data_IF_411583187927
#
_entry.id   IF_411583187927
#
_cell.length_a   1.000
_cell.length_b   1.000
_cell.length_c   1.000
_cell.angle_alpha   90.00
_cell.angle_beta   90.00
_cell.angle_gamma   90.00
#
_symmetry.space_group_name_H-M   'P 1'
#
loop_
_entity.id
_entity.type
_entity.pdbx_description
1 polymer ?
#
# COMPACT_ATOMS: atom_id res chain seq x y z
N UNK A 1 28.05 7.75 10.94
CA UNK A 1 26.68 8.24 10.04
C UNK A 1 26.52 8.29 8.64
N UNK A 2 27.46 8.39 7.82
CA UNK A 2 27.66 8.78 6.40
C UNK A 2 27.24 7.01 5.65
N UNK A 3 27.88 6.52 5.94
CA UNK A 3 27.96 5.02 6.29
C UNK A 3 26.66 3.87 6.36
N UNK A 4 26.34 4.59 7.01
CA UNK A 4 25.15 3.60 7.26
C UNK A 4 23.68 4.35 6.72
N UNK A 5 23.86 5.46 6.47
CA UNK A 5 22.71 6.29 5.27
C UNK A 5 22.91 5.38 4.18
N UNK A 6 24.12 5.65 3.60
CA UNK A 6 24.39 5.20 2.02
C UNK A 6 24.01 3.66 1.75
N UNK A 7 24.24 2.49 2.87
CA UNK A 7 23.81 1.70 3.18
C UNK A 7 22.17 1.14 2.98
N UNK A 8 21.53 1.82 4.11
CA UNK A 8 20.30 1.99 4.26
C UNK A 8 19.39 2.25 2.72
N UNK A 9 20.34 2.95 2.04
CA UNK A 9 19.34 3.19 0.63
C UNK A 9 19.82 1.72 -0.69
N UNK A 10 20.95 1.32 -0.44
CA UNK A 10 22.04 0.20 -1.24
C UNK A 10 21.09 -0.92 -1.33
N UNK A 11 20.55 -1.41 0.01
CA UNK A 11 19.57 -2.79 0.47
C UNK A 11 18.44 -2.40 -0.80
N UNK A 12 17.36 -1.41 -0.42
CA UNK A 12 16.44 -1.51 -1.49
C UNK A 12 16.81 -1.37 -2.78
N UNK A 13 17.80 -0.81 -3.35
CA UNK A 13 17.64 -0.34 -4.38
C UNK A 13 18.58 -2.22 -5.21
N UNK A 14 19.51 -2.33 -4.50
CA UNK A 14 19.72 -4.17 -4.99
C UNK A 14 18.74 -4.68 -4.76
N UNK A 15 18.03 -5.05 -3.99
CA UNK A 15 16.72 -5.77 -4.09
C UNK A 15 15.91 -5.31 -5.15
N UNK A 16 15.38 -4.42 -5.42
CA UNK A 16 14.70 -4.15 -6.91
C UNK A 16 15.44 -4.62 -8.30
N UNK A 17 16.85 -4.56 -8.05
CA UNK A 17 17.80 -4.87 -9.36
C UNK A 17 17.54 -6.57 -9.36
N UNK A 18 18.35 -7.62 -8.39
CA UNK A 18 17.90 -8.62 -8.11
C UNK A 18 16.75 -8.99 -8.52
N UNK A 19 15.18 -8.46 -7.88
CA UNK A 19 14.23 -8.59 -8.61
C UNK A 19 14.03 -8.68 -9.96
N UNK A 20 14.40 -7.81 -10.83
CA UNK A 20 15.03 -7.84 -12.29
C UNK A 20 15.42 -8.60 -12.77
N UNK A 21 17.27 -9.40 -12.01
CA UNK A 21 17.53 -10.31 -12.51
C UNK A 21 16.72 -11.14 -12.25
N UNK A 22 15.57 -12.02 -11.47
CA UNK A 22 15.20 -13.16 -11.69
C UNK A 22 14.00 -13.47 -12.28
N UNK A 23 13.64 -11.75 -12.81
CA UNK A 23 12.61 -11.84 -13.73
C UNK A 23 13.46 -11.87 -15.16
N UNK A 24 14.12 -11.59 -15.25
CA UNK A 24 15.33 -11.83 -16.70
C UNK A 24 15.60 -12.83 -17.14
N UNK A 25 16.22 -13.60 -15.59
CA UNK A 25 16.12 -15.50 -15.91
C UNK A 25 14.99 -16.26 -15.98
N UNK A 26 14.09 -15.28 -15.41
CA UNK A 26 12.57 -16.66 -15.77
C UNK A 26 11.83 -16.25 -17.14
N UNK A 27 12.18 -15.15 -17.66
CA UNK A 27 11.72 -14.48 -18.65
C UNK A 27 12.95 -15.23 -20.10
N UNK A 28 14.19 -15.83 -19.85
CA UNK A 28 15.13 -16.69 -20.84
C UNK A 28 14.64 -18.07 -20.52
N UNK A 29 14.03 -18.64 -19.63
CA UNK A 29 13.92 -20.48 -19.59
C UNK A 29 12.95 -20.54 -20.31
N UNK A 30 11.50 -19.17 -20.40
CA UNK A 30 10.71 -19.69 -21.44
C UNK A 30 10.28 -18.67 -22.36
N UNK A 31 12.03 -18.79 -23.02
CA UNK A 31 12.26 -18.05 -24.68
C UNK A 31 11.80 -17.07 -24.53
N UNK A 32 11.32 -16.21 -23.80
CA UNK A 32 11.13 -14.60 -24.41
C UNK A 32 12.05 -13.70 -23.66
N UNK A 33 11.85 -13.13 -24.28
CA UNK A 33 13.03 -11.72 -24.72
C UNK A 33 13.09 -10.18 -23.11
N UNK A 34 14.28 -10.90 -22.38
CA UNK A 34 14.19 -10.11 -21.35
C UNK A 34 14.27 -8.62 -21.57
N UNK A 35 14.62 -8.25 -22.53
CA UNK A 35 15.04 -7.05 -23.40
C UNK A 35 13.28 -6.27 -23.87
N UNK A 36 12.95 -7.27 -24.57
CA UNK A 36 11.80 -6.91 -25.40
C UNK A 36 10.64 -5.97 -24.16
N UNK A 37 10.60 -7.38 -22.86
CA UNK A 37 9.42 -6.98 -22.13
C UNK A 37 10.06 -5.86 -21.64
N UNK A 38 10.68 -5.50 -20.75
CA UNK A 38 11.52 -4.61 -19.55
C UNK A 38 11.30 -3.61 -20.60
N UNK A 39 11.08 -3.74 -22.17
CA UNK A 39 11.34 -2.54 -22.72
C UNK A 39 9.27 -2.13 -23.13
N UNK A 40 9.01 -3.13 -23.28
CA UNK A 40 7.81 -2.74 -23.08
C UNK A 40 6.79 -2.17 -21.86
N UNK A 41 7.38 -3.28 -20.84
CA UNK A 41 6.79 -2.22 -19.42
C UNK A 41 6.76 -1.10 -19.36
N UNK A 42 8.23 -0.32 -19.39
CA UNK A 42 8.68 0.83 -19.31
C UNK A 42 7.98 1.58 -20.37
N UNK A 43 7.67 1.52 -21.78
CA UNK A 43 7.07 2.05 -22.30
C UNK A 43 5.15 2.35 -22.17
N UNK A 44 5.26 0.97 -21.67
CA UNK A 44 3.99 1.23 -21.47
C UNK A 44 3.09 1.96 -19.80
N UNK A 45 4.10 2.13 -19.36
CA UNK A 45 3.76 3.03 -17.75
C UNK A 45 4.41 4.35 -17.85
N UNK A 46 5.19 4.57 -18.65
CA UNK A 46 6.30 6.25 -19.30
C UNK A 46 6.16 6.72 -20.12
N UNK A 47 5.86 6.28 -21.08
CA UNK A 47 5.60 6.33 -22.29
C UNK A 47 4.85 7.78 -23.10
N UNK A 48 3.52 7.77 -22.27
CA UNK A 48 2.73 8.33 -22.65
C UNK A 48 2.21 9.28 -21.61
N UNK A 49 1.47 10.11 -21.76
CA UNK A 49 0.92 11.04 -20.61
C UNK A 49 -0.21 10.54 -20.24
N UNK A 50 -1.19 9.66 -21.03
CA UNK A 50 -2.02 8.91 -20.08
C UNK A 50 -1.50 7.64 -19.20
N UNK A 51 -0.28 6.59 -19.85
CA UNK A 51 -0.09 5.48 -19.00
C UNK A 51 0.86 6.07 -17.52
N UNK A 52 1.37 7.52 -17.77
CA UNK A 52 1.78 8.28 -16.74
C UNK A 52 0.58 8.50 -15.59
N UNK A 53 -0.24 9.24 -16.39
CA UNK A 53 -1.37 8.95 -15.37
C UNK A 53 -1.93 7.65 -14.59
N UNK A 54 -2.38 6.92 -15.33
CA UNK A 54 -2.41 5.37 -14.77
C UNK A 54 -1.15 5.08 -13.74
N UNK A 55 -0.42 4.98 -14.12
CA UNK A 55 0.94 4.93 -13.15
C UNK A 55 0.85 5.57 -11.96
N UNK A 56 0.79 6.80 -11.87
CA UNK A 56 -0.11 7.53 -10.91
C UNK A 56 -1.22 7.23 -10.19
N UNK A 57 -1.74 7.01 -10.80
CA UNK A 57 -3.25 6.63 -9.98
C UNK A 57 -2.89 4.97 -9.14
N UNK A 58 -2.08 4.37 -9.69
CA UNK A 58 -1.64 2.86 -9.51
C UNK A 58 -1.14 3.14 -7.78
N UNK A 59 -0.11 4.21 -8.09
CA UNK A 59 0.63 4.40 -7.00
C UNK A 59 0.14 4.95 -5.26
N UNK A 60 -1.06 5.90 -5.63
CA UNK A 60 -1.79 6.92 -5.25
C UNK A 60 -2.32 5.53 -3.72
N UNK A 61 -3.24 4.81 -4.19
CA UNK A 61 -3.28 3.82 -3.06
C UNK A 61 -2.09 3.41 -2.05
N UNK A 62 -1.31 2.81 -2.78
CA UNK A 62 0.03 2.03 -2.31
C UNK A 62 0.76 2.95 -1.46
N UNK A 63 0.97 4.21 -1.77
CA UNK A 63 1.09 5.03 -0.81
C UNK A 63 0.46 5.11 0.56
N UNK A 64 -0.53 5.39 -0.02
CA UNK A 64 -1.70 5.20 1.49
C UNK A 64 -1.61 4.36 2.30
N UNK A 65 -1.94 3.20 1.66
CA UNK A 65 -1.71 1.84 2.09
C UNK A 65 -0.45 1.17 3.05
N UNK A 66 0.82 1.56 2.24
CA UNK A 66 1.77 1.87 2.91
C UNK A 66 2.53 2.55 3.93
N UNK A 67 1.56 3.70 3.74
CA UNK A 67 2.13 4.36 5.26
C UNK A 67 1.28 3.98 6.24
N UNK A 68 0.13 3.57 6.30
CA UNK A 68 -0.58 2.60 6.57
C UNK A 68 -0.02 1.66 7.62
N UNK A 69 0.87 0.96 6.98
CA UNK A 69 1.69 -0.30 7.66
C UNK A 69 2.70 0.49 8.08
N UNK A 70 3.48 1.58 7.51
CA UNK A 70 4.77 1.74 8.21
C UNK A 70 4.37 2.57 9.56
N UNK A 71 3.62 3.07 9.97
CA UNK A 71 2.70 3.29 11.20
C UNK A 71 2.43 2.67 12.01
N UNK A 72 1.68 1.26 12.05
CA UNK A 72 1.79 0.06 13.16
C UNK A 72 3.21 -0.61 13.05
N UNK A 73 4.37 -0.98 12.02
CA UNK A 73 5.45 -1.26 12.14
C UNK A 73 6.49 -1.07 13.10
N UNK A 74 6.31 1.32 13.09
CA UNK A 74 7.27 1.79 13.87
C UNK A 74 6.45 1.37 15.56
N UNK A 75 5.28 1.44 15.54
CA UNK A 75 4.91 1.01 16.78
C UNK A 75 5.03 -0.58 17.30
N UNK A 76 5.84 -1.76 16.66
CA UNK A 76 6.24 -2.87 16.28
C UNK A 76 5.22 -3.53 16.42
N UNK A 77 4.27 -3.78 15.08
CA UNK A 77 2.76 -4.41 14.81
C UNK A 77 3.14 -4.54 13.78
N UNK A 78 3.47 -6.01 13.16
CA UNK A 78 3.35 -6.56 11.63
C UNK A 78 1.67 -6.91 11.69
N UNK A 79 0.83 -5.21 10.99
CA UNK A 79 0.09 -5.43 10.73
C UNK A 79 -0.37 -6.14 9.00
N UNK A 80 -0.53 -7.35 9.09
CA UNK A 80 -0.87 -8.13 7.87
C UNK A 80 -2.35 -7.67 7.14
N UNK A 81 -3.34 -7.06 8.17
CA UNK A 81 -4.75 -6.78 7.69
C UNK A 81 -4.94 -5.57 6.93
N UNK A 82 -3.94 -4.76 6.24
CA UNK A 82 -4.25 -3.62 5.90
C UNK A 82 -5.10 -4.32 4.59
N UNK A 83 -4.85 -5.26 3.74
CA UNK A 83 -5.67 -5.72 3.06
C UNK A 83 -7.28 -5.81 3.23
N UNK A 84 -7.61 -6.31 4.27
CA UNK A 84 -8.97 -5.90 4.60
C UNK A 84 -9.60 -4.87 5.02
N UNK A 85 -8.65 -4.04 5.59
CA UNK A 85 -8.73 -2.66 6.17
C UNK A 85 -8.99 -1.56 4.57
N UNK A 86 -8.35 -1.62 3.86
CA UNK A 86 -8.92 -1.15 2.62
C UNK A 86 -9.41 -1.53 1.76
N UNK A 87 -9.89 -2.82 1.57
CA UNK A 87 -11.56 -3.40 1.19
C UNK A 87 -12.57 -2.98 2.10
N UNK A 88 -12.38 -2.66 3.73
CA UNK A 88 -13.71 -2.22 4.31
C UNK A 88 -13.49 -0.57 4.04
N UNK A 89 -12.63 0.16 3.88
CA UNK A 89 -12.57 1.58 3.25
C UNK A 89 -13.02 1.78 2.26
N UNK A 90 -12.54 1.22 1.16
CA UNK A 90 -13.51 0.75 -0.14
C UNK A 90 -14.92 0.52 0.45
N UNK A 91 -15.55 -0.40 0.58
CA UNK A 91 -16.74 -0.76 0.60
C UNK A 91 -17.62 0.50 1.88
N UNK A 92 -17.30 0.89 2.63
CA UNK A 92 -18.00 2.30 3.33
C UNK A 92 -17.83 3.91 3.12
N UNK A 93 -16.67 3.62 2.26
CA UNK A 93 -17.21 4.95 1.37
C UNK A 93 -17.63 4.78 0.25
N UNK A 94 -17.71 4.11 -0.72
CA UNK A 94 -18.84 3.55 -1.45
C UNK A 94 -20.41 3.40 -1.00
N UNK A 95 -20.53 2.66 -0.09
CA UNK A 95 -21.61 2.90 0.87
C UNK A 95 -22.33 4.26 0.99
N UNK A 96 -21.27 4.89 1.75
CA UNK A 96 -21.57 6.34 2.33
C UNK A 96 -22.16 7.22 0.64
N UNK A 97 -21.35 6.98 -0.31
CA UNK A 97 -21.70 7.43 -1.65
C UNK A 97 -23.00 7.51 -2.34
N UNK A 98 -23.74 6.03 -2.15
CA UNK A 98 -25.19 5.62 -2.33
C UNK A 98 -25.96 6.34 -1.19
N UNK A 99 -26.08 6.46 -0.29
CA UNK A 99 -26.94 7.09 0.81
C UNK A 99 -26.98 8.57 0.49
N UNK A 100 -25.92 8.77 0.58
CA UNK A 100 -26.28 10.39 -0.70
C UNK A 100 -25.79 11.36 -1.50
N UNK A 101 -26.43 10.51 -2.65
CA UNK A 101 -26.23 10.65 -4.07
C UNK A 101 -26.53 12.08 -4.46
N UNK A 102 -27.27 13.48 -3.72
CA UNK A 102 -28.02 14.28 -4.23
C UNK A 102 -26.40 15.21 -3.28
N UNK A 103 -26.32 15.05 -2.78
CA UNK A 103 -25.35 16.13 -1.69
C UNK A 103 -24.39 16.78 -2.70
N UNK A 104 -23.80 18.00 -2.79
CA UNK A 104 -23.33 19.05 -2.91
C UNK A 104 -21.67 17.94 -3.11
N UNK A 105 -21.23 18.14 -4.10
CA UNK A 105 -20.01 17.71 -4.39
C UNK A 105 -18.90 18.03 -3.24
N UNK A 106 -19.22 19.51 -2.56
CA UNK A 106 -18.35 20.08 -1.17
C UNK A 106 -18.27 18.93 -0.39
N UNK A 107 -19.61 18.46 0.08
CA UNK A 107 -20.16 18.30 1.16
C UNK A 107 -19.80 16.30 0.61
N UNK A 108 -20.43 15.74 -0.10
CA UNK A 108 -20.42 14.33 -0.24
C UNK A 108 -19.11 13.72 -0.13
N UNK A 109 -18.03 14.54 -1.09
CA UNK A 109 -16.67 13.89 -1.27
C UNK A 109 -15.87 13.63 0.15
N UNK A 110 -15.87 15.12 0.89
CA UNK A 110 -15.27 14.83 2.40
C UNK A 110 -16.08 13.80 3.42
N UNK A 111 -17.12 13.33 3.10
CA UNK A 111 -18.30 12.58 4.20
C UNK A 111 -18.19 11.05 3.86
N UNK A 112 -17.94 10.85 2.62
CA UNK A 112 -17.37 9.29 2.06
C UNK A 112 -15.98 8.83 2.26
N UNK A 113 -15.19 10.01 1.86
CA UNK A 113 -13.63 9.85 2.38
C UNK A 113 -13.27 9.47 3.60
N UNK A 114 -14.29 9.94 4.88
CA UNK A 114 -14.39 9.74 6.04
C UNK A 114 -14.84 8.65 6.75
N UNK A 115 -15.82 8.72 5.53
CA UNK A 115 -16.35 6.64 6.03
C UNK A 115 -15.36 6.25 5.72
N UNK A 116 -14.56 5.91 4.62
CA UNK A 116 -13.53 4.88 4.10
C UNK A 116 -12.48 4.86 5.49
N UNK A 117 -11.97 5.98 5.66
CA UNK A 117 -11.03 6.48 6.86
C UNK A 117 -11.93 5.87 8.37
N UNK A 118 -13.20 5.82 8.64
CA UNK A 118 -13.39 5.63 9.86
C UNK A 118 -13.68 3.98 9.45
N UNK A 119 -14.12 3.43 8.57
CA UNK A 119 -14.63 1.97 8.10
C UNK A 119 -12.91 1.12 8.54
N UNK A 120 -12.03 1.88 7.64
CA UNK A 120 -10.49 1.25 7.71
C UNK A 120 -10.28 0.77 9.21
N UNK A 121 -10.49 2.30 10.20
CA UNK A 121 -9.78 2.90 11.26
C UNK A 121 -10.11 1.28 12.50
N UNK A 122 -11.54 1.47 12.52
CA UNK A 122 -12.42 0.62 13.31
C UNK A 122 -11.90 -0.67 12.92
N UNK A 123 -11.97 -1.16 11.84
CA UNK A 123 -11.48 -2.38 11.12
C UNK A 123 -10.52 -2.81 11.91
N UNK A 124 -9.22 -2.09 11.98
CA UNK A 124 -7.99 -2.46 12.43
C UNK A 124 -8.28 -2.67 14.18
N UNK A 125 -8.61 -1.47 14.16
CA UNK A 125 -9.17 -1.44 15.85
C UNK A 125 -9.69 -2.43 16.22
N UNK A 126 -10.42 -3.57 16.06
CA UNK A 126 -10.39 -5.00 16.14
C UNK A 126 -9.66 -5.31 17.19
N UNK A 127 -8.32 -5.61 15.63
CA UNK A 127 -7.23 -6.30 16.30
C UNK A 127 -6.37 -5.90 16.94
N UNK A 128 -6.20 -3.90 16.56
CA UNK A 128 -5.53 -3.52 18.15
C UNK A 128 -6.00 -3.93 19.61
N UNK A 129 -7.34 -3.67 19.65
CA UNK A 129 -8.52 -3.92 20.95
C UNK A 129 -7.63 -4.85 21.08
N UNK A 130 -8.19 -6.47 20.35
CA UNK A 130 -7.43 -7.89 20.38
C UNK A 130 -6.14 -7.96 21.28
N UNK A 131 -5.24 -7.11 20.53
CA UNK A 131 -3.86 -7.35 21.07
C UNK A 131 -3.78 -6.71 22.44
N UNK A 132 -3.92 -5.58 22.77
CA UNK A 132 -3.75 -4.71 23.44
C UNK A 132 -4.45 -5.61 25.04
N UNK A 133 -5.79 -6.28 24.97
CA UNK A 133 -6.48 -6.63 26.41
C UNK A 133 -5.61 -8.13 26.28
N UNK A 134 -5.91 -8.69 24.96
CA UNK A 134 -5.86 -10.18 25.62
C UNK A 134 -3.91 -10.83 24.97
N UNK A 135 -3.48 -10.37 24.88
CA UNK A 135 -1.86 -10.42 24.14
C UNK A 135 -2.13 -11.67 22.99
N UNK A 136 -3.08 -11.29 22.15
CA UNK A 136 -2.91 -12.55 20.71
C UNK A 136 -1.79 -12.40 20.03
N UNK A 137 -1.70 -13.24 19.05
CA UNK A 137 -0.89 -12.71 17.78
C UNK A 137 -1.34 -11.74 16.75
N UNK A 138 -0.71 -10.39 16.42
CA UNK A 138 -1.56 -9.53 15.51
C UNK A 138 -1.34 -10.31 14.59
N UNK A 139 -0.40 -11.12 14.01
CA UNK A 139 -0.22 -11.44 12.79
C UNK A 139 -1.48 -12.67 12.33
N UNK A 140 -1.95 -13.60 13.31
CA UNK A 140 -2.67 -14.49 13.10
C UNK A 140 -4.27 -13.51 13.42
N UNK A 141 -4.63 -12.49 14.10
CA UNK A 141 -5.95 -12.19 14.28
C UNK A 141 -6.19 -11.70 13.01
N UNK A 142 -5.07 -10.11 12.43
CA UNK A 142 -4.77 -9.74 11.02
C UNK A 142 -5.30 -10.40 10.07
N UNK A 143 -4.82 -11.95 9.64
CA UNK A 143 -4.99 -12.18 8.81
C UNK A 143 -6.33 -12.57 8.66
N UNK A 144 -6.72 -13.45 9.98
CA UNK A 144 -8.19 -13.77 9.93
C UNK A 144 -9.03 -12.49 9.96
N UNK A 145 -9.21 -11.92 10.23
CA UNK A 145 -9.79 -10.21 9.89
C UNK A 145 -9.77 -10.05 8.65
N UNK A 146 -8.85 -10.15 7.42
CA UNK A 146 -8.73 -10.24 6.27
C UNK A 146 -10.11 -10.88 5.58
N UNK A 147 -10.11 -12.34 5.83
CA UNK A 147 -10.63 -13.37 5.37
C UNK A 147 -12.43 -12.97 5.35
N UNK A 148 -12.34 -12.73 7.20
CA UNK A 148 -14.08 -12.08 7.66
C UNK A 148 -13.90 -10.79 6.93
N UNK A 149 -13.26 -9.69 6.55
CA UNK A 149 -13.47 -8.38 6.20
C UNK A 149 -14.11 -9.27 4.35
N UNK A 150 -13.23 -9.43 3.81
CA UNK A 150 -13.81 -10.07 2.62
C UNK A 150 -15.02 -11.16 2.01
N UNK A 151 -15.62 -12.04 3.33
CA UNK A 151 -16.81 -12.82 3.17
C UNK A 151 -17.88 -11.76 3.67
N UNK A 152 -17.71 -10.65 4.62
CA UNK A 152 -18.47 -9.66 5.60
C UNK A 152 -19.18 -8.83 4.08
N UNK A 153 -17.82 -8.24 3.40
CA UNK A 153 -18.43 -7.48 2.62
C UNK A 153 -18.45 -7.57 0.99
N UNK A 154 -18.28 -8.96 0.84
CA UNK A 154 -18.96 -9.99 -0.68
C UNK A 154 -20.65 -10.20 -0.46
N UNK A 155 -20.93 -10.74 1.22
CA UNK A 155 -22.28 -10.66 1.83
C UNK A 155 -22.91 -9.55 1.67
N UNK A 156 -22.27 -7.81 1.96
CA UNK A 156 -23.10 -6.63 1.89
C UNK A 156 -23.06 -5.89 0.83
N UNK A 157 -22.30 -6.69 -0.47
CA UNK A 157 -22.69 -6.25 -1.85
C UNK A 157 -23.61 -7.02 -2.52
N UNK A 158 -23.66 -7.99 -2.00
CA UNK A 158 -24.51 -9.33 -2.58
C UNK A 158 -25.99 -9.26 -2.36
N UNK A 159 -26.17 -8.81 -0.52
CA UNK A 159 -27.96 -8.80 0.03
C UNK A 159 -28.00 -7.81 0.31
N UNK A 160 -27.49 -6.47 0.71
CA UNK A 160 -27.75 -5.14 1.24
C UNK A 160 -27.82 -4.07 0.40
N UNK A 161 -26.46 -4.12 -0.59
CA UNK A 161 -26.35 -2.90 -1.58
C UNK A 161 -27.24 -3.05 -2.91
N UNK A 162 -27.41 -4.66 -3.26
CA UNK A 162 -27.74 -4.91 -4.46
C UNK A 162 -28.70 -6.03 -4.34
N UNK A 163 -29.75 -6.33 -5.47
CA UNK A 163 -30.56 -7.98 -5.56
C UNK A 163 -29.77 -8.99 -6.16
N UNK A 164 -29.07 -9.22 -5.08
CA UNK A 164 -27.88 -10.75 -5.91
C UNK A 164 -27.22 -10.16 -6.79
N UNK A 165 -26.62 -8.79 -7.13
CA UNK A 165 -25.98 -8.39 -8.14
C UNK A 165 -24.10 -8.51 -7.63
N UNK A 166 -23.60 -8.81 -8.68
CA UNK A 166 -22.01 -8.73 -8.02
C UNK A 166 -21.08 -7.75 -8.39
N UNK A 167 -21.90 -6.28 -8.30
CA UNK A 167 -21.29 -4.83 -8.19
C UNK A 167 -22.42 -4.36 -8.34
N UNK A 168 -22.01 -3.04 -7.55
CA UNK A 168 -23.01 -1.94 -7.01
C UNK A 168 -23.43 -0.86 -8.29
N UNK A 169 -24.21 -0.03 -8.98
CA UNK A 169 -24.63 0.67 -9.28
C UNK A 169 -23.26 1.99 -9.56
N UNK A 170 -22.91 2.82 -10.42
CA UNK A 170 -21.80 3.98 -10.34
C UNK A 170 -22.24 4.54 -9.26
N UNK A 171 -21.25 5.01 -8.74
CA UNK A 171 -21.74 6.38 -7.85
C UNK A 171 -22.01 7.22 -8.37
N UNK A 172 -22.74 8.48 -7.93
CA UNK A 172 -22.53 9.85 -8.32
C UNK A 172 -21.57 10.13 -8.57
N UNK A 173 -21.22 11.31 -9.32
CA UNK A 173 -20.70 12.35 -10.06
C UNK A 173 -20.02 13.29 -8.80
N UNK A 174 -20.71 13.59 -7.99
CA UNK A 174 -20.84 14.39 -6.46
C UNK A 174 -19.90 13.73 -5.44
N UNK A 175 -19.74 12.02 -5.84
CA UNK A 175 -18.87 11.37 -4.65
C UNK A 175 -17.41 11.16 -5.68
N UNK A 176 -17.06 11.38 -6.51
CA UNK A 176 -16.48 11.26 -7.28
C UNK A 176 -14.72 11.71 -6.86
N UNK A 177 -14.03 11.18 -7.10
CA UNK A 177 -12.39 11.98 -7.22
C UNK A 177 -12.29 12.56 -8.18
N UNK A 178 -12.60 12.21 -9.19
CA UNK A 178 -12.09 12.16 -10.53
C UNK A 178 -12.48 13.81 -11.10
N UNK A 179 -11.25 14.23 -11.60
CA UNK A 179 -11.63 15.92 -11.83
C UNK A 179 -11.14 16.22 -13.15
N UNK A 180 -11.81 16.51 -13.91
CA UNK A 180 -11.84 17.17 -15.36
C UNK A 180 -10.72 17.98 -15.83
N UNK A 181 -10.12 18.19 -15.20
CA UNK A 181 -8.60 19.51 -15.12
C UNK A 181 -7.30 18.29 -15.36
N UNK A 182 -7.62 17.06 -14.22
CA UNK A 182 -6.68 16.08 -14.20
C UNK A 182 -6.94 14.91 -15.22
N UNK A 183 -8.11 14.87 -15.22
CA UNK A 183 -8.18 13.88 -16.51
C UNK A 183 -7.65 14.40 -17.97
N UNK A 184 -7.93 15.69 -18.46
CA UNK A 184 -7.63 16.32 -19.10
C UNK A 184 -5.82 16.71 -19.71
N UNK A 185 -5.72 16.88 -18.31
CA UNK A 185 -4.04 16.76 -18.27
C UNK A 185 -3.52 15.75 -18.74
N UNK A 186 -3.82 14.50 -18.44
CA UNK A 186 -3.31 12.81 -18.72
C UNK A 186 -3.96 12.42 -19.75
N UNK A 187 -4.36 12.93 -20.73
CA UNK A 187 -5.08 12.29 -21.86
C UNK A 187 -6.07 11.58 -21.86
N UNK A 188 -7.23 12.19 -20.56
CA UNK A 188 -8.39 11.22 -20.18
C UNK A 188 -7.86 9.81 -19.19
N UNK A 189 -6.57 10.03 -18.27
CA UNK A 189 -6.64 9.11 -17.95
C UNK A 189 -7.52 8.55 -16.69
N UNK A 190 -7.55 7.99 -15.98
CA UNK A 190 -8.41 7.79 -14.68
C UNK A 190 -7.74 8.09 -13.58
N UNK A 191 -6.72 9.18 -13.52
CA UNK A 191 -5.81 9.50 -12.65
C UNK A 191 -7.20 10.69 -11.97
N UNK A 192 -7.25 10.73 -10.44
CA UNK A 192 -8.35 11.69 -9.66
C UNK A 192 -7.33 11.95 -8.18
N UNK A 193 -8.14 13.02 -8.01
CA UNK A 193 -7.55 13.99 -7.08
C UNK A 193 -6.71 13.41 -5.60
N UNK A 194 -6.95 11.97 -5.98
CA UNK A 194 -6.69 11.57 -4.62
C UNK A 194 -4.96 11.60 -4.36
N UNK A 195 -4.83 11.56 -5.04
CA UNK A 195 -2.92 12.04 -5.72
C UNK A 195 -2.18 12.87 -4.45
N UNK A 196 -2.79 13.84 -4.48
CA UNK A 196 -2.96 15.30 -3.57
C UNK A 196 -3.36 14.93 -2.29
N UNK A 197 -3.86 14.06 -1.61
CA UNK A 197 -4.72 13.23 -0.56
C UNK A 197 -3.46 12.73 -0.29
N UNK A 198 -2.92 11.93 -0.86
CA UNK A 198 -1.70 10.97 -0.74
C UNK A 198 -0.53 11.40 -0.47
N UNK A 199 -0.31 12.68 -1.18
CA UNK A 199 1.34 13.60 -0.95
C UNK A 199 1.01 14.00 0.41
N UNK A 200 -0.15 14.81 0.87
CA UNK A 200 -0.48 15.33 2.15
C UNK A 200 -0.45 14.52 3.17
N UNK A 201 -0.63 13.18 3.49
CA UNK A 201 -0.70 12.43 4.13
C UNK A 201 0.81 11.70 4.32
N UNK A 202 1.45 11.80 3.15
CA UNK A 202 2.91 11.74 3.45
C UNK A 202 3.35 12.48 4.37
N UNK A 203 3.20 14.00 4.11
CA UNK A 203 3.69 14.69 4.80
C UNK A 203 3.03 15.15 6.57
N UNK A 204 1.79 14.57 6.45
CA UNK A 204 1.31 14.77 7.47
C UNK A 204 1.71 13.23 8.67
N UNK A 205 1.76 12.26 8.10
CA UNK A 205 2.66 11.00 8.70
C UNK A 205 4.26 11.06 8.77
N UNK A 206 4.97 12.05 8.09
CA UNK A 206 6.25 12.27 8.49
C UNK A 206 6.38 13.00 9.64
N UNK A 207 5.14 13.84 9.95
CA UNK A 207 5.34 15.19 10.89
C UNK A 207 4.48 14.49 12.34
N UNK A 208 3.74 13.75 11.87
CA UNK A 208 3.28 12.92 13.48
C UNK A 208 4.53 12.37 13.93
N UNK A 209 5.13 11.18 12.75
CA UNK A 209 5.78 10.20 13.72
C UNK A 209 7.25 10.88 13.71
N UNK A 210 7.72 11.85 12.94
CA UNK A 210 9.25 12.60 13.71
C UNK A 210 9.02 14.02 14.47
N UNK A 211 8.15 14.27 14.70
CA UNK A 211 7.78 16.00 15.05
C UNK A 211 6.98 16.42 16.44
N UNK A 212 6.43 14.98 16.81
CA UNK A 212 5.08 14.88 18.00
C UNK A 212 5.49 13.99 18.70
N UNK A 213 4.89 14.20 19.98
CA UNK A 213 4.86 13.60 21.37
C UNK A 213 4.28 11.72 20.68
N UNK A 214 2.94 11.94 19.89
CA UNK A 214 2.63 10.88 19.55
C UNK A 214 3.60 9.78 18.81
N UNK A 215 4.11 10.19 17.55
CA UNK A 215 5.37 9.30 16.73
C UNK A 215 6.79 8.97 18.00
N UNK A 216 6.79 9.81 18.52
CA UNK A 216 7.55 9.18 20.16
C UNK A 216 7.20 8.35 20.74
N UNK A 217 5.64 8.65 21.80
CA UNK A 217 5.39 7.09 21.90
C UNK A 217 5.11 5.98 21.57
N UNK A 218 4.63 5.86 20.02
CA UNK A 218 4.55 4.73 19.39
C UNK A 218 5.73 3.91 19.08
N UNK A 219 6.77 4.92 18.81
CA UNK A 219 7.94 4.41 18.43
C UNK A 219 8.73 3.76 19.61
N UNK A 220 8.45 4.25 20.99
CA UNK A 220 9.10 4.13 21.73
C UNK A 220 7.98 2.40 22.47
N UNK A 221 6.86 2.39 22.53
CA UNK A 221 6.24 1.01 22.88
C UNK A 221 6.72 0.20 21.56
N UNK A 222 7.08 0.26 20.77
CA UNK A 222 7.34 -0.50 19.83
C UNK A 222 8.62 -1.16 19.44
N UNK A 223 9.23 -0.08 20.52
CA UNK A 223 10.72 -0.45 20.70
C UNK A 223 10.90 -1.65 22.08
N UNK A 224 10.24 -0.84 23.30
CA UNK A 224 10.42 -1.96 24.25
C UNK A 224 9.18 -1.52 25.07
N UNK A 225 7.84 -2.41 25.34
CA UNK A 225 6.89 -2.24 26.01
C UNK A 225 6.87 -1.84 27.25
N UNK A 226 7.79 -2.23 27.73
CA UNK A 226 8.23 -2.55 29.49
C UNK A 226 8.60 -0.92 30.05
N UNK A 227 9.93 -0.75 28.92
CA UNK A 227 10.36 0.47 29.31
C UNK A 227 9.93 1.73 28.61
N UNK A 228 8.52 1.73 27.90
CA UNK A 228 7.57 2.49 27.32
C UNK A 228 6.64 2.90 28.45
N UNK A 229 6.14 1.54 29.55
CA UNK A 229 5.52 1.76 30.88
C UNK A 229 6.22 2.24 31.91
N UNK A 230 7.41 2.02 31.93
CA UNK A 230 8.20 2.17 32.75
C UNK A 230 8.35 3.97 32.85
N UNK A 231 8.38 4.54 31.42
CA UNK A 231 8.36 6.01 31.40
C UNK A 231 7.03 7.18 31.12
N UNK A 232 6.19 5.90 32.06
CA UNK A 232 4.53 6.41 32.19
C UNK A 232 4.21 6.51 30.56
N UNK A 233 3.98 5.88 29.83
CA UNK A 233 3.48 5.49 28.31
C UNK A 233 2.49 4.64 28.56
N UNK A 234 1.39 4.82 27.88
CA UNK A 234 0.04 3.90 28.21
C UNK A 234 0.61 2.64 26.62
N UNK A 235 0.70 1.35 27.02
CA UNK A 235 1.27 0.73 25.95
C UNK A 235 -0.04 0.17 25.36
N UNK A 236 -0.53 -0.04 25.94
CA UNK A 236 -2.22 -0.36 25.39
C UNK A 236 -2.93 0.56 24.82
N UNK A 237 -2.72 2.24 25.53
CA UNK A 237 -3.50 3.08 24.32
C UNK A 237 -2.62 2.87 23.20
N UNK A 238 -1.54 2.84 23.29
CA UNK A 238 -0.47 3.03 21.59
C UNK A 238 -0.97 1.56 20.99
N UNK A 239 -0.83 1.05 21.37
CA UNK A 239 -1.21 -0.31 20.28
C UNK A 239 -2.74 0.12 19.60
N UNK A 240 -3.71 0.32 20.52
CA UNK A 240 -5.24 0.52 19.54
C UNK A 240 -4.87 1.74 18.74
N UNK A 241 -4.15 2.78 19.02
CA UNK A 241 -4.46 4.21 18.20
C UNK A 241 -3.31 3.47 16.86
N UNK A 242 -2.29 2.99 17.26
CA UNK A 242 -1.41 2.33 16.31
C UNK A 242 -2.07 1.57 15.03
N UNK A 243 -3.11 0.56 15.33
CA UNK A 243 -3.61 0.04 14.50
C UNK A 243 -4.93 1.10 14.49
N UNK A 244 -5.67 1.71 14.83
CA UNK A 244 -6.33 2.63 14.57
C UNK A 244 -6.22 3.77 13.04
N UNK A 245 -4.97 4.01 13.67
CA UNK A 245 -4.24 5.11 12.43
C UNK A 245 -3.75 4.35 10.91
N UNK A 246 -3.42 2.53 11.05
CA UNK A 246 -2.78 2.34 10.39
C UNK A 246 -4.08 1.83 9.57
N UNK A 247 -5.25 1.75 9.74
CA UNK A 247 -6.50 1.23 9.43
C UNK A 247 -6.93 2.50 8.55
N UNK A 248 -7.12 3.68 9.62
CA UNK A 248 -7.66 4.90 8.99
C UNK A 248 -6.82 5.09 7.46
N UNK A 249 -5.48 4.61 7.64
CA UNK A 249 -4.38 5.59 6.12
C UNK A 249 -5.03 4.12 5.24
N UNK A 250 -5.06 2.87 5.49
CA UNK A 250 -5.28 1.58 4.80
C UNK A 250 -6.47 1.92 4.05
N UNK A 251 -7.49 2.21 4.75
CA UNK A 251 -8.58 2.52 4.49
C UNK A 251 -9.35 3.97 3.63
N UNK A 252 -8.45 5.04 3.87
CA UNK A 252 -8.26 5.91 3.06
C UNK A 252 -7.68 5.35 1.30
N UNK A 253 -6.79 4.49 1.35
CA UNK A 253 -6.31 3.67 0.23
C UNK A 253 -7.57 2.90 -0.36
N UNK A 254 -8.30 2.44 0.03
CA UNK A 254 -9.45 2.14 -0.60
C UNK A 254 -10.52 2.45 -0.98
N UNK A 255 -10.55 3.90 -0.10
CA UNK A 255 -11.60 4.89 -0.85
C UNK A 255 -11.21 5.44 -2.44
N UNK A 256 -9.80 5.49 -2.33
CA UNK A 256 -9.07 5.91 -3.84
C UNK A 256 -9.42 4.78 -4.77
N UNK A 257 -9.73 4.08 -4.38
CA UNK A 257 -9.87 2.66 -5.37
C UNK A 257 -11.60 2.78 -5.85
N UNK A 258 -12.22 2.87 -4.44
CA UNK A 258 -13.80 3.33 -4.68
C UNK A 258 -14.06 4.24 -5.11
N UNK A 259 -13.61 5.64 -5.18
CA UNK A 259 -14.27 7.25 -4.90
C UNK A 259 -13.55 7.66 -6.54
N UNK A 260 -12.59 7.22 -6.71
CA UNK A 260 -11.58 7.34 -7.77
C UNK A 260 -11.52 6.27 -9.07
N UNK A 261 -10.98 5.88 -8.74
CA UNK A 261 -10.49 4.34 -9.77
C UNK A 261 -12.32 3.96 -10.64
N UNK A 262 -12.45 3.16 -9.96
CA UNK A 262 -13.41 1.74 -10.10
C UNK A 262 -15.19 2.65 -9.79
N UNK A 263 -15.37 4.20 -9.24
CA UNK A 263 -16.36 4.84 -8.84
C UNK A 263 -17.72 3.65 -8.23
N UNK A 264 -17.31 2.34 -7.90
CA UNK A 264 -18.15 1.19 -7.27
C UNK A 264 -17.59 0.09 -6.45
N UNK A 265 -18.35 -0.48 -6.20
CA UNK A 265 -17.55 -1.84 -5.00
C UNK A 265 -18.08 -2.61 -5.94
N UNK A 266 -17.48 -4.19 -5.97
CA UNK A 266 -17.69 -5.67 -6.59
C UNK A 266 -17.03 -6.64 -5.45
N UNK A 267 -18.12 -7.81 -5.90
CA UNK A 267 -17.33 -8.66 -4.82
C UNK A 267 -15.83 -9.69 -5.39
N UNK A 268 -15.35 -9.82 -4.48
CA UNK A 268 -14.05 -10.36 -5.05
C UNK A 268 -13.98 -11.91 -4.45
N UNK A 269 -13.21 -12.48 -5.48
CA UNK A 269 -12.84 -13.91 -5.23
C UNK A 269 -12.11 -13.70 -4.52
N UNK A 270 -11.02 -13.23 -4.18
CA UNK A 270 -9.63 -13.09 -3.04
C UNK A 270 -9.62 -11.53 -2.93
N UNK A 271 -8.64 -11.61 -1.78
CA UNK A 271 -8.65 -9.81 -1.36
C UNK A 271 -7.91 -9.24 -1.87
N UNK A 272 -8.18 -7.59 -1.91
CA UNK A 272 -7.42 -6.73 -3.01
C UNK A 272 -6.00 -6.61 -3.06
N UNK A 273 -5.14 -6.64 -4.35
CA UNK A 273 -3.94 -6.94 -4.41
C UNK A 273 -3.11 -5.82 -3.39
N UNK A 274 -4.13 -4.19 -3.97
CA UNK A 274 -3.30 -3.18 -2.87
C UNK A 274 -2.87 -3.20 -1.82
N UNK A 275 -3.68 -4.01 -0.88
CA UNK A 275 -3.03 -4.11 0.51
C UNK A 275 -1.68 -5.02 0.28
N UNK A 276 -1.52 -6.45 -0.24
CA UNK A 276 -0.22 -6.98 -0.07
C UNK A 276 0.47 -5.88 -0.56
N UNK A 277 0.46 -5.03 -1.88
CA UNK A 277 1.71 -4.38 -2.78
C UNK A 277 1.71 -3.04 -2.11
N UNK A 278 1.10 -2.74 -0.91
CA UNK A 278 1.36 -1.62 0.14
C UNK A 278 2.17 -2.19 1.13
N UNK A 279 2.04 -3.24 1.29
CA UNK A 279 2.95 -3.63 2.72
C UNK A 279 4.21 -3.84 2.26
N UNK A 280 4.04 -4.58 1.19
CA UNK A 280 5.34 -4.53 0.39
C UNK A 280 6.27 -3.33 0.03
N UNK A 281 5.49 -2.43 -0.61
CA UNK A 281 5.91 -0.52 -0.95
C UNK A 281 6.52 -0.47 0.97
N UNK A 282 5.84 -0.44 1.72
CA UNK A 282 6.63 -0.36 3.02
C UNK A 282 7.90 -0.77 2.87
N UNK A 283 8.14 -2.05 3.33
CA UNK A 283 9.18 -2.94 3.58
C UNK A 283 10.48 -2.50 2.67
N UNK A 284 9.67 -2.04 1.34
CA UNK A 284 10.80 -1.61 0.55
C UNK A 284 11.68 -0.11 0.97
N UNK A 285 10.43 0.54 0.86
CA UNK A 285 10.25 1.98 1.38
C UNK A 285 11.15 2.25 2.88
N UNK A 286 11.66 0.82 3.42
CA UNK A 286 12.05 1.08 4.69
C UNK A 286 11.35 1.09 6.07
N UNK A 287 9.72 1.71 5.88
CA UNK A 287 8.64 2.01 6.53
C UNK A 287 9.63 3.95 6.46
N UNK A 288 9.68 4.56 6.01
CA UNK A 288 10.16 5.98 5.51
C UNK A 288 9.36 6.74 4.65
N UNK A 289 8.39 7.26 5.08
CA UNK A 289 6.99 8.33 3.99
C UNK A 289 7.45 8.42 3.30
N UNK A 290 8.92 8.94 2.78
CA UNK A 290 9.48 9.62 1.35
C UNK A 290 9.67 8.25 0.69
N UNK A 291 10.70 7.09 1.34
CA UNK A 291 10.50 5.87 0.68
C UNK A 291 9.35 5.19 0.23
N UNK A 292 8.28 5.37 1.01
CA UNK A 292 6.94 4.74 0.61
C UNK A 292 6.81 5.37 -0.76
N UNK A 293 7.16 6.83 -1.43
CA UNK A 293 6.61 7.48 -2.23
C UNK A 293 7.00 6.87 -3.72
N UNK A 294 8.65 6.37 -3.60
CA UNK A 294 9.29 6.52 -4.61
C UNK A 294 8.87 4.34 -4.25
N UNK A 295 9.10 3.56 -3.80
CA UNK A 295 8.45 2.49 -3.37
C UNK A 295 6.95 2.21 -4.26
N UNK A 296 6.30 3.24 -3.96
CA UNK A 296 5.18 3.12 -4.66
C UNK A 296 4.76 3.04 -6.69
N UNK A 297 6.15 4.14 -6.72
CA UNK A 297 5.57 4.80 -8.06
C UNK A 297 6.97 3.45 -8.71
N UNK A 298 7.37 2.53 -8.28
CA UNK A 298 8.12 1.68 -9.03
C UNK A 298 7.01 0.23 -9.17
N UNK A 299 6.27 -0.03 -8.20
CA UNK A 299 5.09 -0.91 -8.00
C UNK A 299 4.18 -0.88 -8.90
N UNK A 300 4.02 0.79 -8.72
CA UNK A 300 2.80 1.14 -9.92
C UNK A 300 3.51 1.44 -11.57
N UNK A 301 4.76 1.46 -12.14
CA UNK A 301 5.46 1.40 -13.50
C UNK A 301 5.15 -0.44 -13.60
N UNK A 302 5.77 -1.38 -12.54
CA UNK A 302 5.72 -2.67 -12.48
C UNK A 302 4.06 -2.92 -13.33
N UNK A 303 3.17 -2.87 -12.49
CA UNK A 303 1.77 -3.25 -12.52
C UNK A 303 1.15 -2.29 -13.86
N UNK A 304 1.79 -1.52 -14.38
CA UNK A 304 0.45 -0.58 -15.56
C UNK A 304 1.68 -0.81 -16.47
N UNK A 305 2.64 -1.18 -16.30
CA UNK A 305 3.58 -1.79 -17.53
C UNK A 305 3.36 -3.10 -17.76
N UNK A 306 2.93 -3.94 -16.98
CA UNK A 306 2.65 -5.53 -16.85
C UNK A 306 1.94 -5.89 -17.51
N UNK A 307 0.96 -5.08 -17.78
CA UNK A 307 -0.39 -5.32 -18.22
C UNK A 307 -0.18 -5.21 -19.75
N UNK A 308 0.62 -4.54 -20.24
CA UNK A 308 1.13 -4.17 -21.86
C UNK A 308 2.27 -5.07 -22.13
N UNK A 309 2.84 -5.83 -21.55
CA UNK A 309 3.61 -7.16 -21.70
C UNK A 309 3.47 -8.57 -22.69
N UNK A 310 2.34 -8.60 -22.59
CA UNK A 310 1.58 -9.99 -23.51
C UNK A 310 1.27 -9.05 -24.23
N UNK A 311 0.96 -8.38 -24.95
CA UNK A 311 0.57 -8.05 -25.92
C UNK A 311 1.73 -7.11 -27.02
N UNK A 312 2.82 -6.86 -26.70
CA UNK A 312 4.01 -5.99 -27.09
C UNK A 312 4.97 -6.99 -27.00
N UNK A 313 5.20 -7.89 -26.14
CA UNK A 313 6.81 -8.70 -26.22
C UNK A 313 6.27 -10.61 -25.78
N UNK A 314 4.65 -11.04 -25.95
CA UNK A 314 4.28 -12.26 -25.48
C UNK A 314 4.63 -12.39 -24.51
N UNK A 315 5.14 -11.91 -23.01
CA UNK A 315 5.65 -12.13 -21.83
C UNK A 315 4.32 -12.35 -20.82
N UNK A 316 3.85 -13.08 -19.98
CA UNK A 316 3.07 -12.79 -19.37
C UNK A 316 2.73 -12.22 -18.34
N UNK A 317 1.54 -11.77 -17.92
CA UNK A 317 1.53 -10.52 -16.53
C UNK A 317 2.31 -11.29 -15.14
N UNK A 318 1.94 -12.71 -15.41
CA UNK A 318 2.43 -13.35 -13.96
C UNK A 318 4.26 -13.34 -14.07
N UNK A 319 4.70 -12.87 -15.16
CA UNK A 319 6.50 -12.82 -14.95
C UNK A 319 6.49 -11.23 -14.01
N UNK A 320 5.73 -10.59 -14.13
CA UNK A 320 5.73 -8.99 -12.72
C UNK A 320 5.17 -9.34 -11.95
N UNK A 321 4.46 -10.22 -11.32
CA UNK A 321 4.34 -11.09 -10.39
C UNK A 321 5.52 -11.32 -9.66
N UNK A 322 5.97 -12.40 -10.43
CA UNK A 322 7.62 -13.11 -9.97
C UNK A 322 8.28 -11.64 -9.38
N UNK A 323 8.25 -10.89 -10.50
CA UNK A 323 9.57 -9.55 -10.27
C UNK A 323 9.05 -8.96 -9.17
N UNK A 324 7.91 -8.37 -8.87
CA UNK A 324 7.53 -8.02 -7.49
C UNK A 324 7.59 -9.12 -6.04
N UNK A 325 7.20 -10.12 -6.31
CA UNK A 325 7.72 -11.65 -5.15
C UNK A 325 9.01 -11.39 -4.55
N UNK A 326 9.56 -11.40 -5.63
CA UNK A 326 11.38 -11.57 -5.43
C UNK A 326 11.77 -10.19 -5.22
N UNK A 327 11.33 -8.75 -5.19
CA UNK A 327 11.60 -7.74 -4.61
C UNK A 327 11.25 -7.66 -3.40
N UNK A 328 10.35 -8.67 -2.73
CA UNK A 328 9.69 -8.32 -1.41
C UNK A 328 10.82 -9.06 -0.79
N UNK A 329 10.92 -10.39 -1.63
CA UNK A 329 11.76 -11.54 -0.91
C UNK A 329 13.56 -11.07 -0.40
N UNK A 330 13.59 -10.28 -1.60
CA UNK A 330 15.16 -9.54 -1.25
C UNK A 330 14.83 -8.87 0.00
N UNK A 331 14.24 -7.61 -0.14
CA UNK A 331 14.16 -6.52 0.89
C UNK A 331 13.66 -7.25 2.75
N UNK A 332 12.43 -8.57 2.80
CA UNK A 332 12.81 -9.34 3.98
C UNK A 332 14.60 -9.80 4.10
N UNK A 333 14.92 -10.29 2.82
CA UNK A 333 15.99 -10.84 3.15
C UNK A 333 17.56 -9.89 3.64
N UNK A 334 17.13 -8.49 4.06
CA UNK A 334 18.06 -7.71 4.50
C UNK A 334 19.36 -7.74 5.00
N UNK A 335 18.91 -8.97 6.18
CA UNK A 335 19.98 -9.16 6.78
C UNK A 335 21.06 -10.14 6.04
N UNK A 336 21.12 -10.87 5.43
CA UNK A 336 21.72 -11.72 4.35
C UNK A 336 22.16 -10.84 2.97
N UNK A 337 21.42 -9.84 2.99
CA UNK A 337 21.77 -8.74 1.53
C UNK A 337 23.44 -7.95 2.68
N UNK A 338 22.93 -7.50 4.12
CA UNK A 338 24.14 -6.79 4.49
C UNK A 338 25.30 -7.92 4.92
N UNK A 339 25.05 -8.93 5.00
CA UNK A 339 26.08 -9.86 5.42
C UNK A 339 26.97 -10.04 4.49
N UNK A 340 26.23 -10.24 3.23
CA UNK A 340 26.95 -10.53 2.12
C UNK A 340 27.94 -9.47 1.87
N UNK A 341 27.22 -7.78 1.95
CA UNK A 341 27.99 -7.01 1.34
C UNK A 341 29.59 -6.77 2.12
N UNK A 342 29.00 -7.04 3.92
CA UNK A 342 29.97 -7.11 4.78
C UNK A 342 31.31 -7.96 4.45
N UNK A 343 30.96 -9.14 4.18
CA UNK A 343 31.90 -9.86 3.13
C UNK A 343 32.49 -9.81 2.07
N UNK A 344 32.02 -9.13 1.19
CA UNK A 344 32.66 -8.28 0.36
C UNK A 344 33.28 -7.41 0.21
N UNK A 345 33.02 -6.46 1.22
CA UNK A 345 33.95 -5.13 2.02
C UNK A 345 34.88 -5.62 2.71
N UNK A 346 34.83 -6.77 3.55
CA UNK A 346 36.26 -7.39 3.95
C UNK A 346 37.29 -8.24 3.05
N UNK A 347 36.90 -8.86 2.25
CA UNK A 347 37.31 -9.28 1.76
C UNK A 347 38.12 -8.35 0.75
N UNK A 348 37.99 -6.70 0.56
CA UNK A 348 38.40 -5.69 -0.43
C UNK A 348 39.56 -5.23 0.29
N UNK A 349 39.58 -5.59 1.61
CA UNK A 349 40.46 -4.83 2.50
C UNK A 349 41.63 -5.50 2.99
N UNK A 350 41.62 -7.04 2.87
CA UNK A 350 42.38 -8.28 2.09
C UNK A 350 43.33 -7.86 0.91
N UNK A 351 42.68 -7.38 0.07
CA UNK A 351 43.62 -7.32 -1.01
C UNK A 351 44.39 -6.21 -1.20
N UNK A 352 44.78 -5.14 0.15
CA UNK A 352 45.16 -3.64 -0.49
C UNK A 352 46.29 -3.18 0.97
N UNK A 353 46.20 -4.52 1.59
CA UNK A 353 47.33 -5.05 2.41
C UNK A 353 48.40 -5.65 2.05
#
# INVERSE_FOLDING_TARGET
>A
MKQSKLRSLLVPVLSVLLGFLVGAIIMLIFNYNPVAGYSAMIKASLGKPFYIGETLRQATPLILVGLGFAVANNAGFFNIGVAGQALVGWLTSVWCAMLIPDVPKIICLPVCILAGMLGGAIWAGIAGFLKAYFNTSEVIVTIMLNYTALSVTNYIVRNILTDKSDATPKISENASLRADWITNLTQHSTLHAGIFIAIAAVFIVWFVMNKTTLGFELKTVGLNKFAAEYAGMSAKKNIILSMMISGCLAGLGGAMEGLGTFQNIFTFGALPDIGFDGLAVALLGSSNPFGIVFASLIFGVLRIGGNSMPINAGVPKEVVSIVMASIIFFVGTDYLIRLALDKISASKKVKVD
#
